data_IF_711236807474
#
_entry.id   IF_711236807474
#
_cell.length_a   1.000
_cell.length_b   1.000
_cell.length_c   1.000
_cell.angle_alpha   90.00
_cell.angle_beta   90.00
_cell.angle_gamma   90.00
#
_symmetry.space_group_name_H-M   'P 1'
#
loop_
_entity.id
_entity.type
_entity.pdbx_description
1 polymer ?
#
# COMPACT_ATOMS: atom_id res chain seq x y z
N UNK A 1 16.64 -12.01 -22.43
CA UNK A 1 17.61 -11.76 -22.26
C UNK A 1 18.11 -10.04 -22.36
N UNK A 2 18.12 -9.94 -23.77
CA UNK A 2 18.31 -8.07 -24.28
C UNK A 2 17.11 -7.25 -24.03
N UNK A 3 16.02 -7.44 -23.49
CA UNK A 3 15.11 -6.81 -22.79
C UNK A 3 15.28 -6.60 -21.52
N UNK A 4 15.52 -6.98 -20.44
CA UNK A 4 16.43 -6.72 -19.11
C UNK A 4 17.53 -5.68 -19.49
N UNK A 5 18.43 -6.11 -20.21
CA UNK A 5 19.81 -5.60 -19.98
C UNK A 5 19.44 -4.19 -20.86
N UNK A 6 19.08 -3.71 -21.99
CA UNK A 6 18.11 -2.38 -22.35
C UNK A 6 17.19 -1.79 -21.40
N UNK A 7 16.52 -2.71 -20.51
CA UNK A 7 15.83 -1.93 -19.19
C UNK A 7 17.21 -1.47 -18.61
N UNK A 8 18.20 -2.35 -17.93
CA UNK A 8 18.93 -1.49 -17.30
C UNK A 8 19.65 -0.15 -17.72
N UNK A 9 20.06 -0.50 -19.21
CA UNK A 9 20.82 0.20 -19.58
C UNK A 9 19.92 1.83 -19.63
N UNK A 10 18.44 1.73 -20.22
CA UNK A 10 17.88 2.63 -19.77
C UNK A 10 17.57 3.58 -18.54
N UNK A 11 17.34 2.67 -17.64
CA UNK A 11 17.36 3.08 -16.40
C UNK A 11 18.76 3.57 -15.96
N UNK A 12 19.67 3.52 -16.75
CA UNK A 12 20.87 4.10 -16.18
C UNK A 12 21.21 5.38 -16.87
N UNK A 13 20.70 5.89 -18.36
CA UNK A 13 20.30 7.11 -18.79
C UNK A 13 18.99 8.05 -18.17
N UNK A 14 17.71 7.19 -18.30
CA UNK A 14 16.65 8.40 -18.33
C UNK A 14 16.38 8.21 -16.97
N UNK A 15 16.03 7.12 -16.04
CA UNK A 15 15.63 7.14 -14.69
C UNK A 15 16.41 7.18 -13.63
N UNK A 16 17.69 7.12 -13.67
CA UNK A 16 18.63 6.79 -12.54
C UNK A 16 18.58 8.27 -12.01
N UNK A 17 18.77 9.39 -12.37
CA UNK A 17 18.85 10.90 -11.86
C UNK A 17 17.30 10.83 -10.89
N UNK A 18 15.89 10.37 -11.40
CA UNK A 18 14.87 10.76 -10.32
C UNK A 18 15.18 10.09 -9.53
N UNK A 19 15.57 8.29 -9.91
CA UNK A 19 15.43 7.86 -8.42
C UNK A 19 16.07 8.17 -7.22
N UNK A 20 17.92 8.63 -7.83
CA UNK A 20 19.00 8.70 -6.67
C UNK A 20 18.17 9.79 -6.07
N UNK A 21 17.77 11.07 -6.48
CA UNK A 21 16.52 12.28 -5.60
C UNK A 21 15.63 11.50 -4.94
N UNK A 22 15.21 10.46 -4.80
CA UNK A 22 14.25 9.69 -3.76
C UNK A 22 15.52 9.09 -3.22
N UNK A 23 15.97 8.21 -3.35
CA UNK A 23 17.13 7.92 -2.44
C UNK A 23 17.74 8.86 -1.51
N UNK A 24 17.93 9.88 -1.81
CA UNK A 24 18.85 10.82 -0.78
C UNK A 24 17.80 11.69 -0.21
N UNK A 25 16.22 11.71 -0.45
CA UNK A 25 15.26 11.90 0.16
C UNK A 25 15.15 10.62 1.68
N UNK A 26 15.06 9.73 1.18
CA UNK A 26 15.02 8.98 2.31
C UNK A 26 16.63 8.08 3.12
N UNK A 27 17.85 8.66 2.34
CA UNK A 27 19.11 7.97 2.70
C UNK A 27 19.20 7.91 4.12
N UNK A 28 18.83 9.26 4.93
CA UNK A 28 18.95 9.54 6.15
C UNK A 28 18.00 9.20 7.23
N UNK A 29 16.78 9.30 6.61
CA UNK A 29 15.88 9.32 7.46
C UNK A 29 14.74 8.33 6.57
N UNK A 30 14.54 7.21 6.64
CA UNK A 30 13.83 5.72 5.75
C UNK A 30 12.48 6.39 6.89
N UNK A 31 11.07 6.26 6.24
CA UNK A 31 10.24 6.11 7.36
C UNK A 31 8.98 5.19 6.55
N UNK A 32 9.58 3.69 6.51
CA UNK A 32 8.66 2.76 5.80
C UNK A 32 7.74 2.60 6.68
N UNK A 33 6.15 2.57 5.72
CA UNK A 33 4.89 2.02 6.84
C UNK A 33 4.41 1.05 6.75
N UNK A 34 5.18 -0.03 5.90
CA UNK A 34 4.98 -1.38 6.05
C UNK A 34 6.00 -2.50 5.86
N UNK A 35 5.62 -3.43 5.82
CA UNK A 35 6.66 -5.13 5.09
C UNK A 35 5.59 -5.53 4.38
N UNK A 36 5.65 -5.77 3.17
CA UNK A 36 4.83 -6.63 2.74
C UNK A 36 5.80 -8.32 1.80
N UNK A 37 4.69 -9.21 2.51
CA UNK A 37 4.74 -10.66 1.70
C UNK A 37 4.50 -10.63 0.98
N UNK A 38 4.80 -11.41 0.04
CA UNK A 38 4.52 -12.26 -1.79
C UNK A 38 4.97 -13.03 -2.04
N UNK A 39 3.99 -13.48 -3.36
CA UNK A 39 4.58 -14.52 -3.62
C UNK A 39 5.76 -13.78 -4.53
N UNK A 40 6.87 -15.06 -4.18
CA UNK A 40 8.45 -14.64 -5.84
C UNK A 40 7.44 -14.71 -7.33
N UNK A 41 6.07 -15.04 -7.39
CA UNK A 41 6.07 -14.91 -8.95
C UNK A 41 5.97 -13.71 -9.63
N UNK A 42 6.52 -13.93 -11.10
CA UNK A 42 6.75 -12.91 -11.42
C UNK A 42 6.10 -12.12 -11.91
N UNK A 43 4.38 -12.59 -11.91
CA UNK A 43 3.06 -11.54 -11.75
C UNK A 43 3.17 -10.27 -10.72
N UNK A 44 3.76 -10.89 -9.66
CA UNK A 44 3.41 -9.94 -8.36
C UNK A 44 4.73 -9.18 -8.42
N UNK A 45 4.13 -7.68 -8.84
CA UNK A 45 5.33 -6.65 -8.64
C UNK A 45 4.23 -5.63 -7.14
N UNK A 46 4.36 -5.55 -6.25
CA UNK A 46 4.05 -5.23 -5.32
C UNK A 46 4.17 -3.54 -5.10
N UNK A 47 5.30 -3.21 -5.76
CA UNK A 47 5.42 -1.49 -5.59
C UNK A 47 4.59 -1.12 -6.91
N UNK A 48 4.08 -1.76 -8.10
CA UNK A 48 3.35 -1.56 -9.43
C UNK A 48 1.61 -0.83 -8.89
N UNK A 49 1.23 -2.34 -7.85
CA UNK A 49 0.09 -2.09 -7.65
C UNK A 49 -0.56 -1.40 -6.55
N UNK A 50 0.71 -1.15 -5.89
CA UNK A 50 0.19 -0.28 -4.50
C UNK A 50 0.98 1.02 -4.59
N UNK A 51 1.25 1.71 -5.86
CA UNK A 51 1.83 2.73 -6.34
C UNK A 51 2.69 3.25 -5.45
N UNK A 52 3.80 2.69 -4.27
CA UNK A 52 4.74 2.98 -3.52
C UNK A 52 6.05 3.78 -4.06
N UNK A 53 6.84 4.09 -3.80
CA UNK A 53 8.28 4.33 -3.96
C UNK A 53 9.05 4.50 -3.04
N UNK A 54 10.73 4.35 -3.58
CA UNK A 54 11.66 3.68 -2.57
C UNK A 54 11.59 4.38 -1.24
N UNK A 55 11.48 3.50 -0.43
CA UNK A 55 11.45 3.59 0.86
C UNK A 55 10.13 3.79 1.84
N UNK A 56 8.99 3.64 1.02
CA UNK A 56 7.72 3.46 2.13
C UNK A 56 7.78 2.17 2.63
N UNK A 57 8.00 0.90 2.08
CA UNK A 57 7.41 -0.42 2.28
C UNK A 57 8.97 -1.40 1.94
N UNK A 58 9.46 -2.01 3.32
CA UNK A 58 10.10 -3.76 2.87
C UNK A 58 9.37 -4.78 2.26
N UNK A 59 9.81 -5.23 0.77
CA UNK A 59 9.20 -6.52 1.00
C UNK A 59 10.16 -7.96 0.71
N UNK A 60 9.26 -8.67 1.01
CA UNK A 60 10.00 -9.76 1.04
C UNK A 60 9.04 -10.97 0.07
N UNK A 61 9.77 -11.58 -0.42
CA UNK A 61 9.26 -12.75 -1.50
C UNK A 61 10.14 -14.17 -1.07
N UNK A 62 8.88 -14.55 -1.83
CA UNK A 62 9.37 -16.36 -1.72
C UNK A 62 8.37 -17.10 -1.87
N UNK A 63 8.71 -18.81 -2.37
CA UNK A 63 7.72 -19.22 -3.31
C UNK A 63 6.25 -19.40 -2.10
N UNK A 64 5.11 -18.75 -2.74
CA UNK A 64 4.06 -18.89 -1.56
C UNK A 64 3.46 -18.21 -0.76
N UNK A 65 4.08 -17.33 -0.51
CA UNK A 65 4.23 -16.08 0.06
C UNK A 65 4.07 -16.54 1.54
N UNK A 66 4.91 -17.42 2.03
CA UNK A 66 4.75 -18.22 3.57
C UNK A 66 5.63 -17.50 4.21
N UNK A 67 5.10 -17.36 5.62
CA UNK A 67 5.43 -17.19 6.48
C UNK A 67 5.64 -18.23 8.33
N UNK A 68 6.72 -18.80 8.06
CA UNK A 68 6.54 -19.54 9.25
C UNK A 68 6.16 -19.41 10.37
N UNK A 69 5.82 -20.33 11.44
CA UNK A 69 5.08 -20.23 12.14
C UNK A 69 6.22 -20.24 13.42
N UNK A 70 6.51 -19.24 14.54
CA UNK A 70 7.40 -19.05 15.60
C UNK A 70 7.84 -20.41 16.07
N UNK A 71 7.17 -21.57 16.20
CA UNK A 71 7.92 -22.59 16.55
C UNK A 71 9.02 -23.39 15.53
N UNK A 72 8.85 -22.92 14.67
CA UNK A 72 9.57 -23.10 13.24
C UNK A 72 10.77 -22.55 13.35
N UNK A 73 10.61 -21.44 14.08
CA UNK A 73 12.44 -20.71 14.58
C UNK A 73 12.96 -21.62 15.70
N UNK A 74 13.88 -22.27 15.31
CA UNK A 74 14.93 -22.78 16.14
C UNK A 74 16.16 -22.65 15.97
N UNK A 75 17.15 -22.46 16.86
CA UNK A 75 18.21 -21.91 17.41
C UNK A 75 19.82 -21.90 16.26
N UNK A 76 19.58 -22.67 15.43
CA UNK A 76 19.86 -22.86 14.57
C UNK A 76 19.40 -23.14 12.74
N UNK A 77 17.87 -23.00 12.70
CA UNK A 77 16.97 -22.61 11.78
C UNK A 77 16.43 -21.59 11.24
N UNK A 78 17.03 -20.65 10.92
CA UNK A 78 16.39 -18.92 10.42
C UNK A 78 16.33 -19.31 9.24
N UNK A 79 15.48 -18.28 8.61
CA UNK A 79 14.61 -17.96 7.33
C UNK A 79 14.56 -16.52 6.94
N UNK A 80 14.40 -16.11 5.68
CA UNK A 80 14.72 -14.58 6.01
C UNK A 80 13.48 -13.94 6.55
N UNK A 81 11.62 -14.66 6.41
CA UNK A 81 10.75 -14.33 6.90
C UNK A 81 11.02 -13.80 8.19
N UNK A 82 10.75 -14.34 9.51
CA UNK A 82 11.22 -13.87 10.54
C UNK A 82 12.32 -12.43 10.45
N UNK A 83 13.02 -12.86 9.77
CA UNK A 83 14.88 -11.73 10.27
C UNK A 83 13.78 -10.56 9.74
N UNK A 84 13.01 -10.43 8.26
CA UNK A 84 12.39 -9.44 7.97
C UNK A 84 11.35 -8.95 8.63
N UNK A 85 10.83 -9.57 9.43
CA UNK A 85 9.17 -9.15 10.77
C UNK A 85 10.29 -8.21 11.96
N UNK A 86 11.28 -8.67 12.14
CA UNK A 86 12.28 -8.77 13.23
C UNK A 86 12.81 -7.10 12.70
N UNK A 87 13.05 -7.34 11.35
CA UNK A 87 14.55 -5.88 10.83
C UNK A 87 13.19 -4.33 10.18
N UNK A 88 11.88 -5.58 10.15
CA UNK A 88 11.01 -4.24 9.98
C UNK A 88 9.98 -3.61 11.28
N UNK A 89 9.71 -4.46 12.27
CA UNK A 89 8.75 -4.41 12.99
C UNK A 89 9.33 -3.82 13.91
N UNK A 90 10.53 -4.75 14.53
CA UNK A 90 11.27 -4.23 15.44
C UNK A 90 12.04 -2.88 15.84
N UNK A 91 13.47 -3.22 14.46
CA UNK A 91 14.65 -2.54 14.40
C UNK A 91 13.64 -0.97 12.90
N UNK A 92 12.81 -0.89 12.64
CA UNK A 92 12.48 0.12 11.88
C UNK A 92 11.33 0.48 12.77
N UNK A 93 10.50 0.15 13.08
CA UNK A 93 9.13 0.51 13.79
C UNK A 93 8.11 0.28 12.73
N UNK A 94 8.13 -0.50 12.20
CA UNK A 94 7.02 -0.14 11.13
C UNK A 94 5.88 -0.61 11.75
N UNK A 95 4.67 -0.10 11.18
CA UNK A 95 3.13 -0.70 12.10
C UNK A 95 2.24 -0.98 10.91
N UNK A 96 2.50 -1.47 9.69
CA UNK A 96 1.48 -2.59 9.16
C UNK A 96 2.65 -3.63 8.49
N UNK A 97 1.64 -4.72 8.79
CA UNK A 97 2.36 -6.28 8.10
C UNK A 97 1.61 -6.65 6.96
N UNK A 98 1.83 -6.44 5.70
CA UNK A 98 0.33 -6.93 4.71
C UNK A 98 1.35 -8.45 4.16
N UNK A 99 0.26 -9.46 4.47
CA UNK A 99 0.28 -10.76 3.94
C UNK A 99 -0.71 -10.91 2.29
N UNK A 100 0.32 -11.02 1.36
CA UNK A 100 -0.36 -10.91 0.25
C UNK A 100 -0.14 -12.28 -0.80
N UNK A 101 -1.18 -12.92 -0.94
CA UNK A 101 -1.54 -14.17 -1.19
C UNK A 101 -2.19 -13.75 -2.88
N UNK A 102 -1.91 -14.86 -3.66
CA UNK A 102 -2.42 -14.85 -5.71
C UNK A 102 -3.60 -15.68 -5.97
N UNK A 103 -4.16 -15.55 -7.04
CA UNK A 103 -4.71 -16.88 -8.06
C UNK A 103 -3.52 -17.32 -8.73
N UNK A 104 -3.78 -18.59 -9.22
CA UNK A 104 -3.00 -19.59 -9.84
C UNK A 104 -1.76 -19.56 -9.26
N UNK A 105 -1.55 -19.29 -7.91
CA UNK A 105 -0.22 -19.90 -7.26
C UNK A 105 0.64 -20.89 -7.37
N UNK A 106 1.52 -20.87 -8.29
CA UNK A 106 2.28 -21.98 -8.48
C UNK A 106 2.72 -22.94 -7.68
N UNK A 107 3.20 -22.30 -6.60
CA UNK A 107 3.68 -22.82 -4.92
C UNK A 107 2.39 -23.51 -4.84
N UNK A 108 1.10 -23.14 -4.49
CA UNK A 108 0.00 -23.90 -4.11
C UNK A 108 -0.73 -24.54 -4.56
N UNK A 109 -0.75 -24.56 -5.77
CA UNK A 109 -0.67 -25.66 -6.80
C UNK A 109 -0.13 -26.57 -6.54
N UNK A 110 1.33 -26.71 -6.43
CA UNK A 110 2.14 -28.16 -5.76
C UNK A 110 1.68 -28.30 -4.49
N UNK A 111 1.51 -27.85 -3.78
CA UNK A 111 1.54 -27.94 -2.63
C UNK A 111 0.56 -28.98 -2.33
N UNK A 112 -0.98 -28.36 -3.12
CA UNK A 112 -2.13 -28.94 -3.40
C UNK A 112 -2.32 -30.58 -3.78
N UNK A 113 -1.34 -31.02 -4.91
CA UNK A 113 -0.42 -32.05 -5.33
C UNK A 113 -0.12 -32.78 -4.09
N UNK A 114 1.06 -31.96 -3.33
CA UNK A 114 1.71 -32.82 -2.26
C UNK A 114 0.94 -33.31 -1.09
N UNK A 115 -0.56 -33.19 -1.15
CA UNK A 115 -1.41 -34.06 -0.22
C UNK A 115 -1.32 -35.51 -0.52
N UNK A 116 -1.04 -35.87 -1.98
CA UNK A 116 -0.25 -37.49 -1.69
C UNK A 116 0.44 -38.00 -1.02
N UNK A 117 0.42 -39.07 -0.38
CA UNK A 117 1.17 -39.62 0.56
C UNK A 117 2.76 -39.97 -0.32
N UNK A 118 2.49 -40.32 -2.29
CA UNK A 118 3.38 -40.80 -2.94
C UNK A 118 4.56 -39.39 -3.46
N UNK A 119 3.61 -38.28 -2.94
CA UNK A 119 4.56 -37.13 -4.05
C UNK A 119 5.13 -36.67 -2.70
N UNK A 120 4.71 -36.85 -1.24
CA UNK A 120 5.17 -36.25 -0.43
C UNK A 120 6.81 -37.23 0.77
N UNK A 121 7.13 -38.33 -0.48
CA UNK A 121 8.18 -38.92 -0.22
C UNK A 121 9.05 -38.07 0.72
N UNK A 122 9.86 -38.91 1.40
CA UNK A 122 11.27 -38.07 2.48
C UNK A 122 12.46 -38.03 1.36
N UNK A 123 12.33 -39.09 0.42
CA UNK A 123 13.60 -39.33 -0.54
C UNK A 123 13.17 -37.90 -1.89
N UNK A 124 11.81 -37.86 -2.67
CA UNK A 124 11.23 -36.86 -3.07
C UNK A 124 11.64 -35.27 -2.10
N UNK A 125 11.29 -35.05 -1.51
CA UNK A 125 11.66 -34.07 -0.61
C UNK A 125 13.12 -33.63 -0.47
N UNK A 126 14.11 -34.72 -0.43
CA UNK A 126 15.65 -34.33 -0.87
C UNK A 126 16.03 -33.71 -1.90
N UNK A 127 15.43 -34.33 -2.92
CA UNK A 127 15.86 -34.16 -4.48
C UNK A 127 15.02 -32.62 -4.87
N UNK A 128 14.22 -31.84 -4.22
CA UNK A 128 13.19 -30.91 -4.68
C UNK A 128 13.14 -29.64 -3.34
N UNK A 129 14.07 -28.59 -3.22
CA UNK A 129 13.89 -27.25 -2.24
C UNK A 129 12.72 -26.98 -2.08
N UNK A 130 11.85 -27.14 -3.50
CA UNK A 130 10.47 -26.03 -3.48
C UNK A 130 9.83 -27.20 -2.47
N UNK A 131 9.80 -28.45 -2.95
CA UNK A 131 8.65 -29.35 -2.15
C UNK A 131 9.55 -29.70 -0.69
N UNK A 132 10.56 -29.36 -0.12
CA UNK A 132 11.07 -29.52 1.22
C UNK A 132 10.54 -28.57 2.10
N UNK A 133 11.01 -26.73 1.28
CA UNK A 133 10.02 -25.70 1.28
C UNK A 133 8.56 -25.63 1.46
N UNK A 134 7.70 -26.00 0.96
CA UNK A 134 6.37 -26.26 1.33
C UNK A 134 5.99 -27.56 2.00
N UNK A 135 6.30 -28.44 2.18
CA UNK A 135 6.05 -29.44 3.33
C UNK A 135 6.61 -29.33 4.70
N UNK A 136 7.62 -28.00 4.79
CA UNK A 136 7.88 -27.84 6.20
C UNK A 136 7.47 -26.53 6.49
N UNK A 137 7.08 -25.22 5.85
CA UNK A 137 6.28 -24.20 5.85
C UNK A 137 5.35 -24.07 5.77
N UNK A 138 4.07 -24.66 4.50
CA UNK A 138 2.73 -24.93 4.39
C UNK A 138 1.88 -26.20 4.65
N UNK A 139 2.61 -26.61 5.64
CA UNK A 139 1.76 -28.22 6.14
C UNK A 139 0.55 -27.59 6.61
N UNK A 140 0.62 -26.73 7.81
CA UNK A 140 -0.53 -25.67 8.71
C UNK A 140 -1.63 -25.38 7.83
N UNK A 141 -1.02 -24.78 6.82
CA UNK A 141 -2.27 -23.75 5.90
C UNK A 141 -3.13 -25.45 4.59
N UNK A 142 -2.11 -26.32 4.41
CA UNK A 142 -2.71 -27.71 3.79
C UNK A 142 -3.28 -28.37 4.71
N UNK A 143 -3.51 -28.92 5.72
CA UNK A 143 -4.22 -29.49 6.77
C UNK A 143 -5.17 -28.62 7.32
N UNK A 144 -5.24 -27.29 7.35
CA UNK A 144 -6.38 -26.73 7.61
C UNK A 144 -7.22 -26.65 6.69
N UNK A 145 -6.92 -26.27 5.12
CA UNK A 145 -7.67 -26.40 4.20
C UNK A 145 -8.26 -28.27 3.76
N UNK A 146 -7.73 -29.29 4.13
CA UNK A 146 -7.88 -30.54 4.12
C UNK A 146 -9.39 -30.44 5.41
N UNK A 147 -9.29 -30.03 6.60
CA UNK A 147 -10.15 -30.16 7.52
C UNK A 147 -11.84 -29.81 6.98
N UNK A 148 -11.69 -28.63 5.96
CA UNK A 148 -12.66 -28.02 5.60
C UNK A 148 -14.00 -29.12 5.18
N UNK A 149 -12.68 -30.63 4.22
CA UNK A 149 -13.84 -31.89 3.32
C UNK A 149 -14.26 -30.99 2.20
N UNK A 150 -13.97 -29.81 1.39
CA UNK A 150 -14.76 -29.36 0.82
C UNK A 150 -15.77 -28.43 0.58
N UNK A 151 -16.11 -28.56 1.96
CA UNK A 151 -17.22 -27.56 2.44
C UNK A 151 -16.95 -25.92 2.62
N UNK A 152 -17.12 -25.30 1.43
CA UNK A 152 -16.73 -23.36 2.24
C UNK A 152 -17.62 -22.38 2.29
N UNK A 153 -18.53 -23.46 2.51
CA UNK A 153 -19.94 -22.37 2.64
C UNK A 153 -20.00 -22.30 4.06
N UNK A 154 -19.04 -22.46 5.10
CA UNK A 154 -18.44 -22.43 6.23
C UNK A 154 -17.59 -21.61 6.78
N UNK A 155 -18.05 -20.33 7.90
CA UNK A 155 -16.65 -19.88 7.84
C UNK A 155 -15.73 -20.77 8.47
N UNK A 156 -14.37 -19.78 8.07
CA UNK A 156 -12.89 -20.88 8.84
C UNK A 156 -12.87 -19.96 10.19
N UNK A 157 -12.39 -20.55 11.10
CA UNK A 157 -11.76 -20.09 12.18
C UNK A 157 -10.02 -19.51 12.44
N UNK A 158 -9.93 -18.60 12.32
CA UNK A 158 -8.19 -19.17 12.63
C UNK A 158 -7.98 -18.60 14.20
N UNK A 159 -7.08 -18.92 15.02
CA UNK A 159 -7.05 -19.07 15.95
C UNK A 159 -5.22 -19.05 16.15
N UNK A 160 -4.83 -17.56 16.75
CA UNK A 160 -3.42 -17.65 17.08
C UNK A 160 -3.32 -18.48 18.95
N UNK A 161 -2.21 -18.45 19.47
CA UNK A 161 -1.83 -19.21 20.77
C UNK A 161 -2.24 -18.39 21.51
N UNK A 162 -2.78 -16.54 21.29
CA UNK A 162 -3.12 -15.60 22.07
C UNK A 162 -4.76 -15.57 22.19
N UNK A 163 -5.11 -15.22 23.19
CA UNK A 163 -6.88 -15.02 22.63
C UNK A 163 -7.66 -14.07 22.30
N UNK A 164 -6.73 -13.03 21.99
CA UNK A 164 -7.03 -11.81 21.58
C UNK A 164 -7.02 -12.00 19.51
N UNK A 165 -6.58 -13.06 19.81
CA UNK A 165 -6.32 -13.04 17.94
C UNK A 165 -6.89 -14.34 17.13
N UNK A 166 -8.65 -14.20 17.10
CA UNK A 166 -9.33 -15.57 16.54
C UNK A 166 -10.14 -14.19 15.51
N UNK A 167 -9.60 -14.55 13.91
CA UNK A 167 -10.91 -13.99 13.71
C UNK A 167 -10.90 -15.38 12.58
N UNK A 168 -12.91 -14.72 11.82
CA UNK A 168 -13.08 -15.69 10.73
C UNK A 168 -13.02 -15.11 9.85
N UNK A 169 -12.89 -15.81 9.12
CA UNK A 169 -12.70 -15.66 7.25
C UNK A 169 -13.47 -16.85 6.68
N UNK A 170 -14.38 -16.18 5.34
CA UNK A 170 -14.45 -16.95 4.32
C UNK A 170 -14.14 -17.01 3.23
N UNK A 171 -14.06 -18.41 2.82
CA UNK A 171 -13.09 -18.62 1.41
C UNK A 171 -14.33 -18.97 -0.10
N UNK A 172 -13.94 -18.11 -0.54
CA UNK A 172 -14.27 -18.41 -1.90
C UNK A 172 -15.78 -18.05 -1.38
N UNK A 173 -16.46 -17.11 -1.13
CA UNK A 173 -18.01 -17.45 -0.73
C UNK A 173 -18.99 -18.07 -1.84
N UNK A 174 -18.31 -17.16 -3.25
CA UNK A 174 -19.13 -17.03 -4.33
C UNK A 174 -18.67 -18.24 -5.25
N UNK A 175 -18.05 -19.50 -4.43
CA UNK A 175 -17.60 -20.17 -5.12
C UNK A 175 -16.78 -20.80 -6.99
N UNK A 176 -16.55 -19.12 -7.10
CA UNK A 176 -16.09 -18.84 -8.45
C UNK A 176 -14.05 -19.13 -9.07
N UNK A 177 -13.61 -19.99 -7.37
CA UNK A 177 -11.96 -19.77 -7.94
C UNK A 177 -12.27 -21.52 -7.99
N UNK A 178 -11.04 -21.95 -8.44
CA UNK A 178 -10.44 -23.27 -8.39
C UNK A 178 -9.84 -23.78 -6.79
N UNK A 179 -9.63 -25.21 -6.77
CA UNK A 179 -9.48 -25.75 -5.68
C UNK A 179 -8.01 -25.23 -4.72
N UNK A 180 -6.99 -25.00 -6.22
CA UNK A 180 -5.95 -24.22 -5.50
C UNK A 180 -5.65 -23.11 -5.52
N UNK A 181 -6.96 -22.15 -5.68
CA UNK A 181 -7.01 -20.74 -5.56
C UNK A 181 -7.44 -20.59 -4.31
N UNK A 182 -9.16 -21.85 -3.75
CA UNK A 182 -9.15 -21.67 -2.37
C UNK A 182 -7.96 -21.77 -1.44
N UNK A 183 -7.15 -22.80 -1.71
CA UNK A 183 -5.80 -23.11 -0.92
C UNK A 183 -5.46 -22.00 -0.65
N UNK A 184 -4.99 -21.46 -1.66
CA UNK A 184 -4.49 -19.72 -1.94
C UNK A 184 -4.31 -18.88 -0.81
N UNK A 185 -6.17 -18.64 -0.67
CA UNK A 185 -6.67 -18.08 0.36
C UNK A 185 -6.32 -18.38 1.63
N UNK A 186 -6.41 -19.70 1.83
CA UNK A 186 -6.70 -20.12 3.41
C UNK A 186 -5.08 -20.06 3.38
N UNK A 187 -3.86 -20.58 2.45
CA UNK A 187 -2.53 -19.92 3.30
C UNK A 187 -2.42 -18.67 3.43
N UNK A 188 -2.82 -17.67 3.06
CA UNK A 188 -2.66 -16.02 2.81
C UNK A 188 -2.97 -15.83 4.63
N UNK A 189 -4.51 -16.47 5.05
CA UNK A 189 -4.79 -15.98 6.18
C UNK A 189 -4.11 -16.85 7.33
N UNK A 190 -3.75 -18.10 6.88
CA UNK A 190 -3.12 -18.81 7.32
C UNK A 190 -1.87 -18.70 8.35
N UNK A 191 -1.18 -17.67 6.88
CA UNK A 191 0.53 -16.98 7.18
C UNK A 191 0.24 -15.53 8.40
N UNK A 192 -0.82 -14.73 8.28
CA UNK A 192 -1.62 -13.78 9.30
C UNK A 192 -1.61 -14.40 10.35
N UNK A 193 -2.16 -15.78 10.77
CA UNK A 193 -1.91 -16.26 12.13
C UNK A 193 -0.59 -16.86 12.40
N UNK A 194 0.50 -16.86 11.63
CA UNK A 194 2.09 -17.53 11.94
C UNK A 194 2.58 -15.93 12.05
N UNK A 195 2.52 -15.01 11.55
CA UNK A 195 2.77 -13.45 12.02
C UNK A 195 2.12 -13.46 13.78
N UNK A 196 1.72 -13.62 13.61
CA UNK A 196 0.55 -13.12 14.79
C UNK A 196 1.36 -13.74 16.42
N UNK A 197 1.80 -15.54 15.91
CA UNK A 197 2.99 -16.35 16.72
C UNK A 197 3.95 -15.61 17.10
N UNK A 198 4.50 -14.82 16.65
CA UNK A 198 6.20 -14.04 17.16
C UNK A 198 5.58 -13.61 18.43
N UNK A 199 6.72 -14.19 19.55
CA UNK A 199 6.45 -13.01 20.95
C UNK A 199 7.13 -11.92 20.92
N UNK A 200 8.25 -11.52 19.75
CA UNK A 200 8.55 -10.42 19.58
C UNK A 200 7.50 -8.91 18.97
N UNK A 201 6.51 -9.39 18.41
CA UNK A 201 5.07 -8.72 18.03
C UNK A 201 4.63 -8.53 19.20
N UNK A 202 4.44 -9.52 19.92
CA UNK A 202 3.12 -9.78 20.81
C UNK A 202 2.86 -8.13 21.73
N UNK A 203 3.60 -7.65 22.44
CA UNK A 203 3.35 -6.58 22.96
C UNK A 203 2.73 -5.39 21.82
N UNK A 204 3.63 -5.33 20.54
CA UNK A 204 2.95 -4.12 20.07
C UNK A 204 1.82 -4.21 18.88
N UNK A 205 1.31 -5.55 18.96
CA UNK A 205 0.46 -5.91 18.36
C UNK A 205 -1.13 -6.01 20.25
N UNK A 206 -0.72 -6.03 20.98
CA UNK A 206 -1.64 -5.94 22.07
C UNK A 206 -2.28 -4.49 21.86
N UNK A 207 -0.83 -3.37 21.99
CA UNK A 207 -1.56 -2.18 22.20
C UNK A 207 -2.19 -1.58 20.79
N UNK A 208 -2.15 -2.33 19.38
CA UNK A 208 -2.92 -1.79 18.89
C UNK A 208 -1.65 -0.95 17.84
N UNK A 209 -0.90 -1.09 17.88
CA UNK A 209 0.65 0.08 17.67
C UNK A 209 0.95 -0.89 16.01
N UNK A 210 0.68 -2.13 16.24
CA UNK A 210 1.14 -3.09 14.80
C UNK A 210 -0.31 -3.72 14.00
N UNK A 211 -0.32 -3.33 12.66
CA UNK A 211 -1.66 -3.87 12.33
C UNK A 211 -1.09 -5.19 10.85
N UNK A 212 -2.12 -6.38 11.31
CA UNK A 212 -1.64 -7.43 10.09
C UNK A 212 -3.07 -7.48 8.94
N UNK A 213 -2.75 -7.43 7.94
CA UNK A 213 -3.35 -7.32 6.27
C UNK A 213 -3.13 -8.51 5.56
N UNK A 214 -4.38 -8.88 5.60
CA UNK A 214 -4.55 -10.08 4.22
C UNK A 214 -5.25 -9.36 3.03
N UNK A 215 -4.03 -9.67 1.91
CA UNK A 215 -4.30 -9.18 0.79
C UNK A 215 -4.47 -10.46 -0.18
N UNK A 216 -5.29 -10.44 -1.11
CA UNK A 216 -5.13 -11.61 -2.58
C UNK A 216 -5.88 -10.95 -3.42
N UNK A 217 -5.00 -11.26 -4.20
CA UNK A 217 -5.45 -10.59 -5.96
C UNK A 217 -5.07 -11.97 -6.39
N UNK A 218 -5.91 -11.43 -8.05
CA UNK A 218 -5.99 -12.26 -9.33
C UNK A 218 -4.71 -12.31 -10.04
N UNK A 219 -4.11 -13.15 -10.64
CA UNK A 219 -2.68 -12.80 -11.17
C UNK A 219 -2.81 -13.08 -12.70
N UNK A 220 -4.11 -13.13 -13.24
CA UNK A 220 -4.52 -13.83 -14.34
C UNK A 220 -6.14 -12.35 -14.35
N UNK A 221 -5.87 -11.51 -15.19
CA UNK A 221 -6.99 -10.87 -15.81
C UNK A 221 -7.61 -11.77 -16.99
N UNK A 222 -8.14 -12.38 -16.68
CA UNK A 222 -9.24 -13.00 -17.71
C UNK A 222 -10.62 -12.21 -17.17
N UNK A 223 -10.71 -11.13 -18.25
CA UNK A 223 -11.39 -9.94 -18.28
C UNK A 223 -12.52 -10.37 -18.80
N UNK A 224 -13.49 -11.07 -18.30
CA UNK A 224 -14.99 -10.95 -17.78
C UNK A 224 -15.13 -10.31 -16.65
N UNK A 225 -14.88 -8.99 -16.95
CA UNK A 225 -15.19 -7.88 -15.36
C UNK A 225 -16.63 -7.83 -15.78
N UNK A 226 -17.37 -8.52 -14.79
CA UNK A 226 -18.24 -8.11 -13.96
C UNK A 226 -18.51 -7.09 -13.76
N UNK A 227 -18.34 -5.55 -13.95
CA UNK A 227 -17.41 -4.14 -13.39
C UNK A 227 -18.22 -3.85 -12.40
N UNK A 228 -18.90 -4.43 -11.37
CA UNK A 228 -19.67 -3.89 -10.21
C UNK A 228 -18.10 -3.44 -9.10
N UNK A 229 -17.63 -1.99 -9.53
CA UNK A 229 -16.82 -2.28 -8.30
C UNK A 229 -17.09 -1.79 -6.56
N UNK A 230 -16.65 -2.75 -6.20
CA UNK A 230 -16.80 -3.23 -4.46
C UNK A 230 -16.80 -2.35 -3.09
N UNK A 231 -15.86 -0.88 -4.36
CA UNK A 231 -15.49 0.29 -3.70
C UNK A 231 -15.81 1.23 -4.44
N UNK A 232 -16.92 2.35 -4.25
CA UNK A 232 -16.66 3.90 -4.80
C UNK A 232 -15.63 4.32 -4.46
N UNK A 233 -14.37 4.21 -5.44
CA UNK A 233 -13.64 5.12 -5.24
C UNK A 233 -13.98 6.17 -5.35
N UNK A 234 -14.55 7.35 -4.72
CA UNK A 234 -14.21 8.56 -5.57
C UNK A 234 -13.25 9.59 -5.47
N UNK A 235 -12.63 9.63 -6.90
CA UNK A 235 -11.61 10.58 -6.82
C UNK A 235 -11.94 11.63 -6.62
N UNK A 236 -10.70 12.11 -6.10
CA UNK A 236 -11.38 13.98 -5.20
C UNK A 236 -11.42 14.84 -6.54
N UNK A 237 -12.48 15.24 -6.57
CA UNK A 237 -12.84 16.42 -8.20
C UNK A 237 -11.82 17.51 -7.54
N UNK A 238 -11.27 17.94 -8.79
CA UNK A 238 -10.70 19.54 -8.12
C UNK A 238 -11.07 20.37 -7.46
N UNK A 239 -12.73 20.15 -7.37
CA UNK A 239 -14.01 20.71 -6.04
C UNK A 239 -13.33 20.90 -4.99
N UNK A 240 -13.19 19.50 -4.57
CA UNK A 240 -13.19 18.98 -3.49
C UNK A 240 -11.49 19.56 -2.95
N UNK A 241 -10.35 19.23 -3.77
CA UNK A 241 -9.16 19.84 -3.44
C UNK A 241 -9.13 20.82 -3.38
N UNK A 242 -10.04 22.23 -3.46
CA UNK A 242 -10.29 23.39 -3.59
C UNK A 242 -11.05 23.43 -2.31
N UNK A 243 -12.16 23.13 -2.29
CA UNK A 243 -12.64 23.09 -0.59
C UNK A 243 -11.99 22.64 0.70
N UNK A 244 -10.63 21.70 0.30
CA UNK A 244 -10.48 21.28 1.68
C UNK A 244 -9.15 22.45 1.61
N UNK A 245 -8.73 23.36 0.69
CA UNK A 245 -7.72 24.13 0.74
C UNK A 245 -8.14 25.53 1.30
N UNK A 246 -9.24 25.77 1.12
CA UNK A 246 -10.39 26.80 1.38
C UNK A 246 -10.98 26.72 3.01
N UNK A 247 -11.00 25.92 3.50
CA UNK A 247 -11.14 25.95 5.02
C UNK A 247 -9.20 25.90 5.45
N UNK A 248 -8.14 25.67 4.92
CA UNK A 248 -7.13 25.45 5.65
C UNK A 248 -6.21 27.10 5.43
N UNK A 249 -7.08 28.08 4.43
CA UNK A 249 -6.38 29.33 3.88
C UNK A 249 -7.72 30.29 3.35
N UNK A 250 -8.24 30.67 4.44
CA UNK A 250 -9.10 31.57 3.89
C UNK A 250 -9.08 33.32 3.11
N UNK A 251 -7.91 33.05 3.32
CA UNK A 251 -7.06 34.14 2.24
C UNK A 251 -7.03 34.05 0.70
N UNK A 252 -7.24 32.34 0.65
CA UNK A 252 -7.07 31.74 -0.86
C UNK A 252 -8.66 32.53 -1.59
N UNK A 253 -9.52 32.19 -0.23
CA UNK A 253 -11.04 32.31 -0.84
C UNK A 253 -11.38 33.72 -1.07
N UNK A 254 -10.57 34.87 -0.20
CA UNK A 254 -10.72 36.27 -0.62
C UNK A 254 -9.95 36.88 -1.63
N UNK A 255 -8.59 36.08 -1.81
CA UNK A 255 -8.35 35.98 -3.47
C UNK A 255 -8.81 35.67 -4.39
N UNK A 256 -9.55 34.70 -4.82
CA UNK A 256 -10.55 33.86 -5.84
C UNK A 256 -11.89 35.22 -6.07
N UNK A 257 -12.02 35.40 -4.30
CA UNK A 257 -13.52 35.97 -5.17
C UNK A 257 -13.00 37.51 -5.01
N UNK A 258 -11.62 38.54 -5.12
CA UNK A 258 -11.10 39.65 -5.27
C UNK A 258 -11.23 39.17 -7.09
N UNK A 259 -10.49 38.21 -7.61
CA UNK A 259 -9.81 38.17 -8.61
C UNK A 259 -11.95 37.73 -9.90
N UNK A 260 -12.68 37.53 -9.02
CA UNK A 260 -13.81 36.94 -9.82
C UNK A 260 -14.41 38.29 -9.35
N UNK A 261 -14.38 39.58 -8.71
CA UNK A 261 -15.13 40.67 -8.68
C UNK A 261 -14.22 41.55 -9.78
N UNK A 262 -12.87 41.65 -10.04
CA UNK A 262 -12.52 42.53 -10.41
C UNK A 262 -12.65 42.05 -11.93
N UNK A 263 -12.66 40.77 -12.54
CA UNK A 263 -13.00 40.33 -13.74
C UNK A 263 -14.39 40.30 -14.32
N UNK A 264 -15.60 40.77 -13.08
CA UNK A 264 -16.78 41.07 -13.45
C UNK A 264 -16.53 42.65 -13.77
N UNK A 265 -16.24 43.14 -13.05
CA UNK A 265 -15.81 45.21 -13.10
C UNK A 265 -15.57 45.55 -14.60
N UNK A 266 -14.67 44.72 -14.58
CA UNK A 266 -13.76 44.21 -16.32
C UNK A 266 -14.71 44.30 -17.07
N UNK A 267 -15.66 43.14 -17.18
CA UNK A 267 -16.29 42.83 -18.42
C UNK A 267 -17.36 43.79 -18.61
N UNK A 268 -17.68 44.64 -17.06
CA UNK A 268 -18.50 45.30 -17.37
C UNK A 268 -18.43 46.74 -17.97
N UNK A 269 -17.12 47.35 -17.61
CA UNK A 269 -16.24 47.95 -18.22
C UNK A 269 -15.90 47.99 -19.93
N UNK A 270 -15.24 46.85 -19.70
CA UNK A 270 -15.33 46.74 -21.31
C UNK A 270 -16.59 46.95 -22.69
N UNK A 271 -17.63 46.69 -21.57
CA UNK A 271 -19.46 46.34 -22.52
C UNK A 271 -19.39 48.18 -22.53
N UNK A 272 -19.09 49.22 -21.56
CA UNK A 272 -19.23 50.22 -21.80
C UNK A 272 -17.78 51.24 -22.21
N UNK A 273 -16.89 50.25 -22.72
CA UNK A 273 -15.78 51.12 -23.42
C UNK A 273 -16.06 52.13 -24.50
N UNK A 274 -15.42 53.31 -24.00
CA UNK A 274 -15.63 54.49 -24.98
C UNK A 274 -14.39 54.26 -26.10
N UNK A 275 -13.10 55.28 -26.65
CA UNK A 275 -12.03 54.87 -27.81
C UNK A 275 -11.01 54.22 -27.05
N UNK A 276 -11.12 53.27 -26.42
CA UNK A 276 -9.75 52.80 -25.95
C UNK A 276 -9.59 50.91 -26.64
N UNK A 277 -8.05 51.11 -27.06
CA UNK A 277 -7.98 50.01 -27.53
C UNK A 277 -8.30 48.44 -27.35
N UNK A 278 -8.75 47.70 -27.47
CA UNK A 278 -9.02 46.24 -26.97
C UNK A 278 -8.01 45.82 -26.39
N UNK A 279 -6.67 45.85 -26.98
CA UNK A 279 -5.32 44.93 -26.54
C UNK A 279 -5.15 45.79 -25.20
N UNK A 280 -5.23 47.21 -24.83
CA UNK A 280 -4.79 47.70 -23.79
C UNK A 280 -5.22 47.85 -22.41
N UNK A 281 -6.74 47.73 -23.21
CA UNK A 281 -7.95 47.25 -21.87
C UNK A 281 -7.74 45.62 -21.37
N UNK A 282 -7.61 44.71 -22.08
CA UNK A 282 -7.34 43.71 -21.77
C UNK A 282 -5.63 43.63 -20.71
N UNK A 283 -4.77 43.90 -21.34
CA UNK A 283 -3.61 44.38 -20.89
C UNK A 283 -4.11 44.61 -19.02
N UNK A 284 -4.69 45.71 -19.39
CA UNK A 284 -4.73 46.23 -17.59
C UNK A 284 -5.26 45.57 -17.01
N UNK A 285 -6.81 44.78 -17.32
CA UNK A 285 -7.85 44.28 -16.57
C UNK A 285 -6.64 42.50 -16.17
N UNK A 286 -5.68 42.31 -17.32
CA UNK A 286 -4.61 41.07 -16.47
C UNK A 286 -3.92 41.43 -15.21
N UNK A 287 -3.66 42.53 -15.48
CA UNK A 287 -2.74 43.04 -14.39
C UNK A 287 -3.24 43.09 -13.22
N UNK A 288 -4.59 44.20 -12.64
CA UNK A 288 -5.58 44.19 -12.05
C UNK A 288 -5.81 42.95 -11.32
N UNK A 289 -6.29 41.91 -11.98
CA UNK A 289 -5.93 40.73 -11.63
C UNK A 289 -5.24 39.80 -10.93
N UNK A 290 -4.27 40.04 -11.25
CA UNK A 290 -2.69 39.11 -11.07
C UNK A 290 -2.11 40.10 -9.77
N UNK A 291 -2.64 41.26 -9.72
CA UNK A 291 -1.59 42.13 -8.50
C UNK A 291 -2.99 42.25 -7.45
N UNK A 292 -4.31 41.69 -7.49
CA UNK A 292 -5.27 40.83 -6.60
C UNK A 292 -5.01 40.12 -5.82
N UNK A 293 -4.75 39.05 -6.90
CA UNK A 293 -4.12 37.56 -6.05
C UNK A 293 -3.66 37.48 -5.55
N UNK A 294 -2.13 38.71 -5.58
CA UNK A 294 -0.34 38.54 -5.28
C UNK A 294 -0.91 39.27 -4.03
N UNK A 295 -1.44 40.94 -3.69
CA UNK A 295 -1.85 41.25 -2.96
C UNK A 295 -2.38 40.73 -1.86
N UNK A 296 -3.65 39.44 -2.34
CA UNK A 296 -4.53 38.62 -0.67
C UNK A 296 -3.57 37.25 -0.28
N UNK A 297 -2.48 37.05 -1.02
CA UNK A 297 -1.23 35.88 -0.75
C UNK A 297 -0.33 36.99 0.38
N UNK A 298 -0.22 38.08 -0.53
CA UNK A 298 1.10 38.81 0.51
C UNK A 298 0.55 39.40 2.57
N UNK A 299 -1.10 39.81 1.58
CA UNK A 299 -1.62 39.67 3.28
C UNK A 299 -1.83 38.39 4.25
N UNK A 300 -1.87 37.43 3.61
CA UNK A 300 -2.15 36.12 4.16
C UNK A 300 -0.80 35.41 5.57
N UNK A 301 0.27 35.82 4.69
CA UNK A 301 1.73 35.61 4.74
C UNK A 301 1.91 36.44 5.47
N UNK A 302 1.45 37.57 5.75
CA UNK A 302 2.22 38.77 6.99
C UNK A 302 0.92 38.68 7.66
N UNK A 303 -0.52 38.03 8.40
CA UNK A 303 -1.02 37.50 9.10
C UNK A 303 -0.54 35.97 9.41
N UNK A 304 -0.34 35.23 8.90
CA UNK A 304 0.07 33.92 9.56
C UNK A 304 1.63 34.59 10.05
N UNK A 305 2.85 35.44 9.29
CA UNK A 305 3.82 35.98 10.27
C UNK A 305 3.53 36.56 11.63
N UNK A 306 3.01 37.49 11.74
CA UNK A 306 2.17 38.37 12.53
C UNK A 306 1.61 37.19 14.11
N UNK A 307 0.77 36.03 13.42
CA UNK A 307 -0.03 35.49 14.44
C UNK A 307 0.98 34.60 15.01
N UNK A 308 2.26 33.83 14.37
CA UNK A 308 3.37 33.34 14.85
C UNK A 308 4.07 33.90 15.71
N UNK A 309 4.70 35.39 15.35
CA UNK A 309 5.21 36.09 16.38
C UNK A 309 4.69 36.52 17.43
N UNK A 310 3.31 37.12 17.19
CA UNK A 310 2.40 38.43 18.29
C UNK A 310 1.64 37.37 19.32
N UNK A 311 1.54 36.46 19.02
CA UNK A 311 0.41 35.67 19.59
C UNK A 311 0.78 34.17 19.91
N UNK A 312 2.10 33.91 19.67
CA UNK A 312 2.26 32.16 19.82
C UNK A 312 3.54 32.46 21.12
N UNK A 313 4.13 33.53 21.51
CA UNK A 313 5.52 33.26 22.38
C UNK A 313 4.16 33.42 24.12
N UNK A 314 3.10 32.96 24.18
CA UNK A 314 2.54 32.66 25.39
C UNK A 314 2.48 31.25 26.06
N UNK A 315 2.97 29.88 24.94
CA UNK A 315 2.41 28.47 25.60
C UNK A 315 3.95 28.26 25.46
N UNK A 316 4.66 28.16 26.77
CA UNK A 316 5.75 27.12 27.02
C UNK A 316 5.15 25.91 27.03
N UNK A 317 6.21 24.56 26.32
CA UNK A 317 5.15 23.16 26.60
C UNK A 317 5.67 22.68 27.87
N UNK A 318 4.60 22.35 28.58
CA UNK A 318 4.96 20.87 29.55
C UNK A 318 4.21 19.95 28.75
#
# INVERSE_FOLDING_TARGET
MDRILRGIMRYRVLDRASMVKQFEQVKDNPVPKAIFYTCMDSRMIPTRFTETSVGDMFVVRNAGNLIPHSEAFIDEMTSCEPAGLELSCIINNVRHIIVCGHSDCKAMNLLYHLRSKEESNVEQRRISPLKSWLCTHAQSSLKKFLEMKGDFNKPMLFSAETPQRKFVAYIDPENKFCIEDKLSQVNTLQQVQNVASYGMLKKRLEKHDLHIHALWILSHLNLKMDQQPIFEYKDESQADRLARKSKDSPFMILGIMGCIGVCGVGAYKYKNRGQMSTSVFLMQLRVAAQGTAVAALTMGLAYSLAERYLFKSDKKPE
#
